data_IF_575306389017
#
_entry.id   IF_575306389017
#
_cell.length_a   1.000
_cell.length_b   1.000
_cell.length_c   1.000
_cell.angle_alpha   90.00
_cell.angle_beta   90.00
_cell.angle_gamma   90.00
#
_symmetry.space_group_name_H-M   'P 1'
#
loop_
_entity.id
_entity.type
_entity.pdbx_description
1 polymer ?
#
# COMPACT_ATOMS: atom_id res chain seq x y z
N UNK A 1 26.07 -8.89 -16.92
CA UNK A 1 24.54 -7.96 -17.50
C UNK A 1 24.98 -6.73 -16.76
N UNK A 2 25.13 -5.60 -17.27
CA UNK A 2 24.78 -4.06 -17.21
C UNK A 2 23.25 -3.61 -16.72
N UNK A 3 23.49 -2.43 -15.62
CA UNK A 3 22.65 -2.26 -15.02
C UNK A 3 21.01 -1.81 -16.28
N UNK A 4 21.52 -1.46 -17.25
CA UNK A 4 20.23 -1.12 -18.18
C UNK A 4 19.32 -3.05 -19.12
N UNK A 5 20.29 -3.29 -19.25
CA UNK A 5 19.94 -4.85 -19.71
C UNK A 5 19.30 -5.83 -18.31
N UNK A 6 19.64 -5.37 -17.05
CA UNK A 6 19.01 -6.00 -15.82
C UNK A 6 17.23 -5.30 -15.84
N UNK A 7 16.98 -4.23 -16.23
CA UNK A 7 16.30 -3.15 -15.87
C UNK A 7 15.14 -3.13 -17.54
N UNK A 8 16.14 -3.89 -18.33
CA UNK A 8 15.04 -4.22 -19.56
C UNK A 8 14.71 -5.55 -19.51
N UNK A 9 15.32 -6.70 -18.92
CA UNK A 9 14.62 -7.95 -18.69
C UNK A 9 13.48 -8.22 -17.13
N UNK A 10 14.27 -7.19 -16.33
CA UNK A 10 12.65 -6.65 -15.68
C UNK A 10 11.14 -6.70 -16.23
N UNK A 11 11.36 -5.36 -16.71
CA UNK A 11 10.60 -5.25 -17.79
C UNK A 11 10.10 -6.39 -18.24
N UNK A 12 9.81 -6.83 -19.48
CA UNK A 12 10.00 -8.13 -20.25
C UNK A 12 9.60 -8.94 -19.50
N UNK A 13 9.71 -9.70 -18.42
CA UNK A 13 9.44 -10.53 -17.65
C UNK A 13 8.72 -9.96 -16.39
N UNK A 14 8.30 -8.84 -16.42
CA UNK A 14 7.06 -8.30 -15.63
C UNK A 14 5.18 -8.77 -16.07
N UNK A 15 4.64 -8.73 -15.41
CA UNK A 15 2.84 -8.28 -16.08
C UNK A 15 2.81 -7.60 -16.17
N UNK A 16 3.27 -6.35 -16.92
CA UNK A 16 2.36 -4.82 -17.13
C UNK A 16 2.28 -5.55 -18.53
N UNK A 17 0.79 -4.40 -18.91
CA UNK A 17 0.42 -4.54 -20.22
C UNK A 17 1.55 -4.26 -21.68
N UNK A 18 1.61 -4.95 -22.54
CA UNK A 18 2.77 -4.50 -23.60
C UNK A 18 2.52 -2.89 -24.11
N UNK A 19 1.39 -1.84 -24.03
CA UNK A 19 1.67 -0.77 -23.97
C UNK A 19 2.46 -0.11 -23.12
N UNK A 20 2.59 -0.22 -21.50
CA UNK A 20 3.45 0.38 -20.92
C UNK A 20 4.77 -0.57 -20.98
N UNK A 21 4.85 -2.11 -21.12
CA UNK A 21 6.03 -2.39 -21.23
C UNK A 21 6.79 -1.21 -22.40
N UNK A 22 6.44 -0.79 -23.40
CA UNK A 22 6.97 -0.17 -24.61
C UNK A 22 7.03 1.26 -24.04
N UNK A 23 6.41 1.57 -23.22
CA UNK A 23 6.91 2.86 -23.10
C UNK A 23 8.14 3.09 -21.89
N UNK A 24 8.21 2.01 -21.15
CA UNK A 24 9.50 1.99 -20.02
C UNK A 24 10.65 1.43 -20.68
N UNK A 25 10.81 0.64 -22.14
CA UNK A 25 12.12 -0.19 -22.53
C UNK A 25 12.22 1.53 -23.29
N UNK A 26 11.08 2.67 -24.01
CA UNK A 26 11.80 4.06 -24.45
C UNK A 26 12.30 4.62 -23.42
N UNK A 27 11.70 5.00 -22.46
CA UNK A 27 11.70 5.55 -21.44
C UNK A 27 13.28 5.71 -20.73
N UNK A 28 13.56 4.39 -19.87
CA UNK A 28 14.94 3.88 -19.66
C UNK A 28 15.87 4.03 -19.98
N UNK A 29 16.05 4.00 -21.08
CA UNK A 29 17.11 4.23 -21.99
C UNK A 29 17.60 5.91 -21.61
N UNK A 30 17.00 6.47 -21.87
CA UNK A 30 17.18 7.96 -21.64
C UNK A 30 17.68 8.65 -20.53
N UNK A 31 17.45 8.14 -19.14
CA UNK A 31 17.64 8.26 -18.00
C UNK A 31 19.19 8.28 -18.07
N UNK A 32 19.47 9.21 -16.83
CA UNK A 32 21.42 9.39 -16.64
C UNK A 32 21.46 7.87 -15.85
N UNK A 33 22.49 7.84 -16.05
CA UNK A 33 23.21 6.46 -15.10
C UNK A 33 23.11 6.64 -13.91
N UNK A 34 23.18 7.27 -13.23
CA UNK A 34 23.02 7.23 -11.73
C UNK A 34 20.96 7.24 -11.28
N UNK A 35 20.83 7.58 -12.27
CA UNK A 35 18.87 7.22 -12.64
C UNK A 35 18.55 5.92 -12.69
N UNK A 36 19.14 5.32 -13.40
CA UNK A 36 19.30 3.61 -13.89
C UNK A 36 19.53 3.02 -12.51
N UNK A 37 21.13 3.23 -12.11
CA UNK A 37 21.47 2.85 -10.48
C UNK A 37 20.49 2.89 -9.69
N UNK A 38 19.36 3.98 -9.36
CA UNK A 38 18.37 4.50 -8.58
C UNK A 38 17.34 3.71 -8.59
N UNK A 39 16.93 3.57 -10.23
CA UNK A 39 15.73 2.96 -10.21
C UNK A 39 15.84 1.34 -10.03
N UNK A 40 17.00 0.86 -10.49
CA UNK A 40 17.24 -0.86 -9.94
C UNK A 40 17.37 -1.42 -8.65
N UNK A 41 17.85 -0.54 -8.25
CA UNK A 41 18.11 -0.55 -7.10
C UNK A 41 16.52 -1.04 -5.63
N UNK A 42 15.88 0.37 -6.15
CA UNK A 42 14.27 0.95 -5.89
C UNK A 42 13.08 -0.66 -6.26
N UNK A 43 13.56 -0.68 -7.66
CA UNK A 43 12.81 -2.07 -8.46
C UNK A 43 13.06 -3.24 -7.52
N UNK A 44 14.60 -3.62 -6.81
CA UNK A 44 14.81 -4.89 -6.54
C UNK A 44 14.15 -4.99 -4.95
N UNK A 45 14.33 -3.76 -4.44
CA UNK A 45 13.97 -3.42 -3.24
C UNK A 45 11.79 -3.34 -2.97
N UNK A 46 11.42 -2.99 -4.00
CA UNK A 46 10.10 -2.99 -4.12
C UNK A 46 9.88 -5.05 -4.34
N UNK A 47 10.30 -5.64 -5.26
CA UNK A 47 9.90 -6.87 -5.46
C UNK A 47 10.59 -7.74 -4.07
N UNK A 48 11.34 -7.48 -3.35
CA UNK A 48 11.64 -7.98 -2.43
C UNK A 48 10.16 -7.81 -1.38
N UNK A 49 10.28 -6.81 -0.77
CA UNK A 49 9.04 -6.17 -0.45
C UNK A 49 7.42 -6.57 -0.69
N UNK A 50 7.41 -7.66 -1.95
CA UNK A 50 6.30 -8.64 -2.79
C UNK A 50 5.29 -7.44 -3.04
N UNK A 51 6.27 -6.34 -3.92
CA UNK A 51 4.91 -5.80 -4.52
C UNK A 51 5.41 -5.87 -6.68
N UNK A 52 4.23 -6.16 -6.90
CA UNK A 52 3.97 -6.47 -8.70
C UNK A 52 4.18 -5.18 -9.14
N UNK A 53 4.48 -5.10 -10.53
CA UNK A 53 4.98 -4.26 -11.16
C UNK A 53 5.76 -2.72 -10.86
N UNK A 54 6.98 -3.47 -10.06
CA UNK A 54 7.79 -2.20 -9.13
C UNK A 54 8.21 -1.23 -10.33
N UNK A 55 8.78 -1.56 -11.45
CA UNK A 55 8.75 -0.31 -12.91
C UNK A 55 7.65 1.17 -12.56
N UNK A 56 6.80 0.46 -12.17
CA UNK A 56 6.04 1.88 -12.44
C UNK A 56 6.06 2.59 -11.52
N UNK A 57 6.09 2.04 -10.08
CA UNK A 57 6.14 2.46 -8.65
C UNK A 57 7.39 3.35 -8.96
N UNK A 58 8.70 2.52 -9.12
CA UNK A 58 9.89 2.65 -9.18
C UNK A 58 10.02 3.97 -9.95
N UNK A 59 9.69 3.69 -11.59
CA UNK A 59 9.80 4.91 -12.03
C UNK A 59 9.73 6.25 -11.61
N UNK A 60 8.23 6.30 -11.65
CA UNK A 60 7.35 7.49 -10.74
C UNK A 60 8.46 7.97 -9.51
N UNK A 61 9.09 7.01 -8.51
CA UNK A 61 9.42 7.76 -7.57
C UNK A 61 10.50 8.43 -7.93
N UNK A 62 11.44 8.01 -9.16
CA UNK A 62 12.72 8.84 -9.45
C UNK A 62 12.76 9.54 -9.98
N UNK A 63 11.91 9.82 -11.44
CA UNK A 63 11.41 10.48 -12.31
C UNK A 63 10.54 11.45 -11.99
N UNK A 64 9.52 11.20 -10.73
CA UNK A 64 8.78 12.47 -10.30
C UNK A 64 8.98 12.99 -8.74
N UNK A 65 9.30 12.42 -8.01
CA UNK A 65 9.90 12.13 -6.93
C UNK A 65 8.62 12.10 -5.84
N UNK A 66 7.81 11.19 -6.28
CA UNK A 66 6.41 10.93 -5.71
C UNK A 66 6.75 9.39 -4.71
N UNK A 67 6.94 9.74 -3.05
CA UNK A 67 7.18 8.45 -2.38
C UNK A 67 6.31 6.87 -2.78
N UNK A 68 6.78 6.59 -3.66
CA UNK A 68 5.15 4.99 -4.01
C UNK A 68 5.94 4.12 -3.65
N UNK A 69 7.61 3.81 -2.66
CA UNK A 69 7.79 2.80 -1.95
C UNK A 69 7.28 3.07 -0.69
N UNK A 70 6.79 4.42 -0.03
CA UNK A 70 6.49 4.37 1.17
C UNK A 70 5.15 4.16 1.16
N UNK A 71 4.28 4.70 -0.14
CA UNK A 71 2.91 4.74 -0.18
C UNK A 71 2.38 3.31 -0.12
N UNK A 72 2.93 2.38 -1.32
CA UNK A 72 2.99 1.11 -1.53
C UNK A 72 2.97 0.22 0.28
N UNK A 73 4.01 0.62 1.18
CA UNK A 73 4.72 0.26 2.31
C UNK A 73 3.12 -0.02 3.02
N UNK A 74 2.62 1.35 2.93
CA UNK A 74 1.24 1.91 3.94
C UNK A 74 0.21 0.91 3.50
N UNK A 75 0.18 1.01 2.47
CA UNK A 75 -1.22 0.30 1.44
C UNK A 75 -0.86 -1.21 2.28
N UNK A 76 0.00 -2.31 1.89
CA UNK A 76 0.40 -3.10 2.08
C UNK A 76 0.19 -3.79 3.67
N UNK A 77 0.49 -2.87 4.69
CA UNK A 77 0.00 -2.82 6.03
C UNK A 77 -1.72 -2.49 6.62
N UNK A 78 -2.51 -1.57 5.52
CA UNK A 78 -3.89 -1.73 5.32
C UNK A 78 -4.17 -2.83 4.97
N UNK A 79 -3.64 -3.76 4.04
CA UNK A 79 -4.43 -4.21 3.36
C UNK A 79 -4.26 -5.87 4.21
N UNK A 80 -2.96 -6.07 5.23
CA UNK A 80 -2.77 -7.08 6.28
C UNK A 80 -3.80 -7.05 7.07
N UNK A 81 -3.98 -5.28 8.13
CA UNK A 81 -5.27 -5.33 8.94
C UNK A 81 -6.64 -5.96 7.86
N UNK A 82 -6.73 -5.99 6.82
CA UNK A 82 -8.01 -6.55 6.08
C UNK A 82 -8.35 -7.70 5.78
N UNK A 83 -7.19 -8.77 5.81
CA UNK A 83 -7.01 -9.78 5.73
C UNK A 83 -6.99 -10.61 6.61
N UNK A 84 -7.06 -10.02 8.09
CA UNK A 84 -6.56 -11.22 9.28
C UNK A 84 -7.95 -10.29 10.22
N UNK A 85 -9.07 -11.08 9.85
CA UNK A 85 -10.05 -10.31 10.58
C UNK A 85 -9.76 -11.22 12.22
N UNK A 86 -9.48 -11.92 12.33
CA UNK A 86 -9.11 -13.23 13.69
C UNK A 86 -8.44 -11.98 14.30
N UNK A 87 -7.48 -11.77 14.23
CA UNK A 87 -6.74 -10.78 14.60
C UNK A 87 -7.10 -9.11 15.11
N UNK A 88 -7.99 -8.78 14.67
CA UNK A 88 -8.84 -7.60 14.62
C UNK A 88 -9.85 -7.76 15.65
N UNK A 89 -10.82 -9.35 15.72
CA UNK A 89 -11.90 -9.71 16.43
C UNK A 89 -10.61 -9.58 17.95
N UNK A 90 -9.75 -9.96 17.93
CA UNK A 90 -8.84 -10.28 19.13
C UNK A 90 -8.48 -8.77 20.07
N UNK A 91 -8.12 -7.98 18.87
CA UNK A 91 -8.32 -6.84 19.31
C UNK A 91 -9.36 -5.92 20.02
N UNK A 92 -10.62 -6.30 19.04
CA UNK A 92 -11.80 -5.74 20.02
C UNK A 92 -12.10 -6.02 21.08
N UNK A 93 -12.02 -7.51 20.96
CA UNK A 93 -12.07 -8.46 22.83
C UNK A 93 -10.97 -7.34 23.52
N UNK A 94 -10.02 -7.40 23.43
CA UNK A 94 -8.85 -6.32 24.45
C UNK A 94 -9.72 -4.83 24.85
N UNK A 95 -10.14 -4.28 23.86
CA UNK A 95 -10.89 -2.76 23.87
C UNK A 95 -12.98 -3.18 24.38
N UNK A 96 -12.69 -4.36 24.42
CA UNK A 96 -14.31 -4.33 25.18
C UNK A 96 -14.26 -4.13 26.63
N UNK A 97 -15.23 -2.71 26.67
CA UNK A 97 -15.64 -2.60 28.01
C UNK A 97 -16.77 -2.96 28.51
N UNK A 98 -17.49 -3.41 27.84
CA UNK A 98 -18.55 -4.44 28.16
C UNK A 98 -18.73 -5.78 28.57
N UNK A 99 -19.45 -6.47 29.19
CA UNK A 99 -19.16 -7.77 30.03
C UNK A 99 -19.82 -8.88 28.89
N UNK A 100 -20.86 -8.08 27.59
CA UNK A 100 -21.63 -8.83 26.81
C UNK A 100 -20.79 -8.96 25.24
N UNK A 101 -19.55 -8.84 25.38
CA UNK A 101 -18.78 -9.15 23.81
C UNK A 101 -18.74 -10.49 23.50
N UNK A 102 -18.45 -11.33 24.76
CA UNK A 102 -18.12 -12.37 24.57
C UNK A 102 -19.88 -13.54 23.65
N UNK A 103 -21.06 -13.02 24.45
CA UNK A 103 -22.22 -13.15 24.15
C UNK A 103 -22.60 -12.69 22.55
N UNK A 104 -21.81 -11.93 21.81
CA UNK A 104 -22.09 -11.19 21.10
C UNK A 104 -21.26 -11.80 19.84
N UNK A 105 -20.11 -12.12 20.05
CA UNK A 105 -19.32 -12.62 19.58
C UNK A 105 -20.06 -14.20 19.10
N UNK A 106 -20.39 -14.95 20.39
CA UNK A 106 -20.90 -16.05 20.05
C UNK A 106 -22.20 -16.16 19.38
N UNK A 107 -23.14 -15.25 19.84
CA UNK A 107 -24.42 -15.07 18.53
C UNK A 107 -23.89 -14.74 17.13
N UNK A 108 -23.15 -14.11 16.89
CA UNK A 108 -22.39 -13.69 15.42
C UNK A 108 -22.21 -14.92 14.93
N UNK A 109 -20.91 -16.03 15.39
CA UNK A 109 -20.50 -17.09 15.17
C UNK A 109 -21.34 -17.90 14.59
N UNK A 110 -22.77 -18.27 15.67
CA UNK A 110 -23.50 -18.92 15.70
C UNK A 110 -24.52 -18.86 14.23
N UNK A 111 -24.36 -17.47 14.13
CA UNK A 111 -25.73 -16.88 13.00
C UNK A 111 -25.03 -17.02 11.48
N UNK A 112 -23.79 -17.28 11.24
CA UNK A 112 -23.11 -17.08 9.81
C UNK A 112 -22.45 -18.48 10.03
N UNK A 113 -21.89 -19.06 9.31
CA UNK A 113 -21.21 -20.28 8.84
C UNK A 113 -19.77 -18.99 8.63
N UNK A 114 -18.73 -20.24 9.28
CA UNK A 114 -17.42 -19.56 9.34
C UNK A 114 -16.51 -18.52 8.30
N UNK A 115 -16.96 -19.12 6.88
CA UNK A 115 -16.46 -18.30 5.97
C UNK A 115 -17.23 -17.25 5.19
N UNK A 116 -19.25 -16.98 5.73
CA UNK A 116 -19.77 -16.09 5.92
C UNK A 116 -19.49 -14.85 6.66
N UNK A 117 -18.76 -15.52 7.96
CA UNK A 117 -18.39 -14.63 9.04
C UNK A 117 -16.75 -13.84 8.47
N UNK A 118 -16.03 -14.89 8.10
CA UNK A 118 -14.50 -14.10 7.70
C UNK A 118 -15.37 -13.27 6.59
N UNK A 119 -15.30 -13.88 5.16
CA UNK A 119 -15.94 -12.31 4.11
C UNK A 119 -16.55 -10.96 4.56
N UNK A 120 -17.63 -11.41 5.95
CA UNK A 120 -18.11 -10.50 6.42
C UNK A 120 -17.19 -9.32 7.24
N UNK A 121 -16.66 -9.89 7.89
CA UNK A 121 -15.25 -8.96 8.38
C UNK A 121 -14.52 -8.04 7.94
N UNK A 122 -14.05 -8.93 6.60
CA UNK A 122 -12.84 -8.81 5.69
C UNK A 122 -13.73 -7.19 4.94
N UNK A 123 -14.66 -7.29 4.46
CA UNK A 123 -15.66 -6.90 3.38
C UNK A 123 -15.69 -5.08 4.53
N UNK A 124 -16.11 -5.27 6.00
CA UNK A 124 -16.38 -4.50 6.93
C UNK A 124 -15.22 -3.59 6.91
N UNK A 125 -14.05 -4.53 7.71
CA UNK A 125 -12.57 -3.68 7.60
C UNK A 125 -11.86 -2.87 6.60
N UNK A 126 -12.46 -3.70 5.64
CA UNK A 126 -11.88 -2.86 4.24
C UNK A 126 -12.34 -1.60 3.69
N UNK A 127 -14.17 -1.39 4.50
CA UNK A 127 -14.85 0.06 4.24
C UNK A 127 -13.63 0.90 5.15
N UNK A 128 -14.13 0.28 6.50
CA UNK A 128 -12.95 1.28 7.48
C UNK A 128 -11.99 1.76 7.07
N UNK A 129 -10.94 0.72 6.67
CA UNK A 129 -9.57 1.13 6.42
C UNK A 129 -10.00 2.27 5.13
N UNK A 130 -10.73 1.92 4.40
CA UNK A 130 -10.92 2.92 3.41
C UNK A 130 -11.39 4.33 4.08
N UNK A 131 -12.06 4.24 4.76
CA UNK A 131 -12.58 5.60 5.58
C UNK A 131 -11.12 6.39 6.41
N UNK A 132 -10.41 5.58 7.14
CA UNK A 132 -8.80 6.18 7.97
C UNK A 132 -8.12 6.67 6.92
N UNK A 133 -8.14 5.74 5.44
CA UNK A 133 -7.03 5.98 4.52
C UNK A 133 -7.81 7.75 4.06
N UNK A 134 -8.75 8.14 3.77
CA UNK A 134 -9.61 9.15 3.30
C UNK A 134 -9.45 10.39 3.82
N UNK A 135 -9.46 9.94 5.24
CA UNK A 135 -9.13 10.84 6.19
C UNK A 135 -7.38 10.97 6.89
N UNK A 136 -6.88 10.53 6.32
CA UNK A 136 -5.59 10.89 5.77
C UNK A 136 -4.99 11.98 4.62
N UNK A 137 -5.76 11.43 3.92
CA UNK A 137 -5.73 12.06 2.39
C UNK A 137 -6.32 13.57 2.31
N UNK A 138 -7.40 13.48 2.74
CA UNK A 138 -8.21 14.54 2.32
C UNK A 138 -7.82 15.46 3.57
N UNK A 139 -7.04 15.24 4.84
CA UNK A 139 -6.64 16.35 5.78
C UNK A 139 -7.99 16.80 6.82
N UNK A 140 -8.07 18.06 7.60
CA UNK A 140 -8.98 18.25 8.22
C UNK A 140 -9.60 19.06 7.30
N UNK A 141 -11.17 18.62 7.33
CA UNK A 141 -12.14 18.73 6.31
C UNK A 141 -12.81 20.37 6.66
N UNK A 142 -12.42 20.90 7.96
CA UNK A 142 -12.76 22.14 8.43
C UNK A 142 -11.03 23.11 8.45
N UNK A 143 -9.98 22.40 7.39
CA UNK A 143 -9.12 23.52 7.86
C UNK A 143 -8.86 25.06 7.69
N UNK A 144 -9.59 25.49 6.80
CA UNK A 144 -9.82 26.88 7.10
C UNK A 144 -10.73 27.68 8.50
N UNK A 145 -11.07 26.82 8.82
CA UNK A 145 -11.51 27.10 10.16
C UNK A 145 -11.15 26.98 11.62
N UNK A 146 -10.41 25.89 11.43
CA UNK A 146 -9.36 25.24 12.37
C UNK A 146 -7.89 25.93 12.43
N UNK A 147 -7.98 26.36 11.42
CA UNK A 147 -6.59 27.04 11.04
C UNK A 147 -5.03 25.53 11.05
N UNK A 148 -5.98 24.54 11.19
CA UNK A 148 -5.00 22.88 11.22
C UNK A 148 -5.20 21.87 10.01
N UNK A 149 -4.34 21.57 9.58
CA UNK A 149 -4.87 20.09 8.81
C UNK A 149 -3.11 19.26 9.62
N UNK A 150 -3.57 17.98 8.27
CA UNK A 150 -2.35 17.26 8.96
C UNK A 150 -2.35 16.45 7.28
N UNK A 151 -1.15 15.61 7.34
CA UNK A 151 -0.33 14.72 6.65
C UNK A 151 0.23 14.02 6.64
N UNK A 152 0.28 12.72 5.68
CA UNK A 152 1.11 11.80 5.69
C UNK A 152 2.65 11.91 5.45
N UNK A 153 3.66 11.67 5.92
CA UNK A 153 4.97 12.63 5.64
C UNK A 153 5.94 11.17 6.10
N UNK A 154 6.89 10.76 4.48
CA UNK A 154 7.71 9.80 4.62
C UNK A 154 8.89 10.17 5.57
N UNK A 155 9.06 8.85 6.39
CA UNK A 155 10.18 9.55 7.13
C UNK A 155 11.40 8.21 6.82
N UNK A 156 12.84 8.60 7.57
CA UNK A 156 13.87 7.63 7.52
C UNK A 156 13.29 6.84 8.59
N UNK A 157 14.22 5.75 8.78
CA UNK A 157 14.79 5.03 9.81
C UNK A 157 14.87 5.73 11.50
N UNK A 158 15.86 6.60 10.99
CA UNK A 158 16.17 7.57 12.17
C UNK A 158 15.38 8.75 12.35
N UNK A 159 13.87 8.57 12.00
CA UNK A 159 13.32 9.67 12.10
C UNK A 159 13.00 10.92 11.37
N UNK A 160 14.17 11.42 11.09
CA UNK A 160 13.99 12.42 10.41
C UNK A 160 13.30 11.99 8.65
N UNK A 161 12.58 13.46 8.40
CA UNK A 161 11.67 13.99 7.82
C UNK A 161 12.19 13.65 6.22
N UNK A 162 11.63 13.18 5.19
CA UNK A 162 12.46 13.41 3.93
C UNK A 162 11.88 14.48 2.76
N UNK A 163 10.22 14.85 3.65
CA UNK A 163 9.68 15.74 3.01
C UNK A 163 8.68 15.47 2.21
N UNK A 164 8.86 14.66 2.25
CA UNK A 164 8.17 14.01 0.71
C UNK A 164 6.37 13.83 1.39
N UNK A 165 5.52 14.10 0.91
CA UNK A 165 4.30 13.76 1.39
C UNK A 165 3.65 12.43 0.44
N UNK A 166 2.94 11.76 1.47
CA UNK A 166 2.29 10.03 0.95
C UNK A 166 0.76 10.90 0.66
N UNK A 167 0.68 10.43 -0.54
CA UNK A 167 -0.43 10.76 -0.73
C UNK A 167 -0.84 9.91 -2.37
N UNK A 168 -2.05 10.35 -2.57
CA UNK A 168 -2.82 9.92 -4.27
C UNK A 168 -3.02 8.31 -4.21
N UNK A 169 -3.37 8.25 -2.66
CA UNK A 169 -4.23 6.95 -2.80
C UNK A 169 -5.46 6.69 -3.60
N UNK A 170 -6.21 5.53 -4.53
CA UNK A 170 -6.94 5.45 -5.10
C UNK A 170 -7.85 4.31 -4.28
N UNK A 171 -9.66 4.29 -4.60
CA UNK A 171 -10.10 3.34 -4.15
C UNK A 171 -10.01 2.06 -5.18
N UNK A 172 -8.98 2.28 -6.06
CA UNK A 172 -8.35 1.08 -6.84
C UNK A 172 -7.20 0.54 -5.88
N UNK A 173 -6.08 0.86 -5.36
CA UNK A 173 -5.48 0.72 -4.58
C UNK A 173 -5.33 -0.62 -3.82
N UNK A 174 -6.99 -0.60 -3.25
CA UNK A 174 -7.63 -1.95 -2.21
C UNK A 174 -7.49 -2.89 -2.93
N UNK A 175 -7.25 -2.97 -4.21
CA UNK A 175 -6.89 -4.28 -5.10
C UNK A 175 -5.92 -5.03 -4.16
N UNK A 176 -6.33 -6.83 -3.97
CA UNK A 176 -4.99 -7.61 -3.35
C UNK A 176 -4.32 -8.26 -4.98
N UNK A 177 -4.35 -7.72 -5.55
CA UNK A 177 -3.01 -8.05 -6.63
C UNK A 177 -2.18 -7.84 -6.88
N UNK A 178 -1.73 -6.76 -6.53
CA UNK A 178 -0.88 -5.30 -6.36
C UNK A 178 0.52 -6.44 -5.67
N UNK A 179 0.18 -7.31 -4.45
CA UNK A 179 1.05 -7.40 -3.62
C UNK A 179 0.71 -9.03 -3.83
N UNK A 180 2.63 -9.49 -3.88
CA UNK A 180 2.71 -10.93 -2.95
C UNK A 180 3.10 -11.28 -1.92
N UNK A 181 1.58 -11.74 -1.10
CA UNK A 181 1.63 -12.35 0.38
C UNK A 181 1.91 -13.21 0.58
N UNK A 182 3.17 -13.67 0.02
CA UNK A 182 3.74 -15.02 0.30
C UNK A 182 4.84 -14.50 1.16
N UNK A 183 5.49 -12.80 0.52
CA UNK A 183 6.70 -12.20 0.67
C UNK A 183 6.29 -11.61 1.85
#
# INVERSE_FOLDING_TARGET
>A
MNVLEQIQQMIEEGTLEEFHKNYYLDAVPKMKEKEQKALLELMLKMEEAGFKNSIAAAYSEIAEDIPQFARMTVLKELHRIVRNPEDNLSYAEDLAEDDDWDELLEKFRNTFSEAEAEKFLRLYTKGVMASVYDFFEDGNPRADEDDLTWVLLETKADGSHRERVIDGFWEDDFVDEDFDWEK
#
